data_IF_466166969063
#
_entry.id   IF_466166969063
#
_cell.length_a   1.000
_cell.length_b   1.000
_cell.length_c   1.000
_cell.angle_alpha   90.00
_cell.angle_beta   90.00
_cell.angle_gamma   90.00
#
_symmetry.space_group_name_H-M   'P 1'
#
loop_
_entity.id
_entity.type
_entity.pdbx_description
1 polymer ?
#
# COMPACT_ATOMS: atom_id res chain seq x y z
N UNK A 1 54.99 27.51 -8.48
CA UNK A 1 54.61 26.54 -7.41
C UNK A 1 53.09 27.04 -6.57
N UNK A 2 52.39 26.96 -6.59
CA UNK A 2 50.86 27.66 -6.12
C UNK A 2 51.15 26.76 -4.63
N UNK A 3 50.55 27.58 -3.50
CA UNK A 3 49.76 26.59 -2.62
C UNK A 3 49.00 26.12 -2.26
N UNK A 4 48.57 24.87 -1.96
CA UNK A 4 47.66 24.40 -1.84
C UNK A 4 46.50 24.72 -0.70
N UNK A 5 45.52 24.81 -1.44
CA UNK A 5 44.12 25.41 -0.35
C UNK A 5 43.81 24.69 0.13
N UNK A 6 44.13 24.45 1.94
CA UNK A 6 43.22 23.59 2.84
C UNK A 6 42.05 23.56 2.72
N UNK A 7 41.22 22.39 2.31
CA UNK A 7 40.27 22.00 2.53
C UNK A 7 39.64 22.59 3.97
N UNK A 8 39.02 23.68 4.33
CA UNK A 8 38.52 23.97 5.59
C UNK A 8 37.04 23.07 5.96
N UNK A 9 37.80 22.52 6.88
CA UNK A 9 36.83 20.80 7.25
C UNK A 9 36.22 22.34 8.90
N UNK A 10 34.60 21.73 7.97
CA UNK A 10 33.53 22.55 8.98
C UNK A 10 33.97 21.76 10.21
N UNK A 11 34.12 23.08 11.45
CA UNK A 11 34.47 22.59 12.58
C UNK A 11 32.77 22.05 13.22
N UNK A 12 32.55 20.77 13.58
CA UNK A 12 31.42 20.82 14.53
C UNK A 12 31.67 21.09 15.76
N UNK A 13 30.60 22.47 15.95
CA UNK A 13 30.29 22.77 17.11
C UNK A 13 29.49 22.21 18.18
N UNK A 14 30.45 22.06 19.71
CA UNK A 14 29.49 21.46 20.64
C UNK A 14 28.26 21.99 20.92
N UNK A 15 27.20 20.95 20.90
CA UNK A 15 25.77 21.39 21.27
C UNK A 15 25.96 22.39 22.81
N UNK A 16 25.38 23.47 22.40
CA UNK A 16 25.24 23.82 23.74
C UNK A 16 24.19 23.31 24.85
N UNK A 17 24.50 23.62 26.15
CA UNK A 17 23.91 23.05 27.23
C UNK A 17 22.28 23.10 27.18
N UNK A 18 21.77 23.95 26.43
CA UNK A 18 20.00 24.38 26.42
C UNK A 18 19.57 23.34 25.60
N UNK A 19 20.61 23.10 24.40
CA UNK A 19 20.09 22.03 23.16
C UNK A 19 20.30 21.01 24.08
N UNK A 20 21.61 20.50 24.59
CA UNK A 20 21.16 18.95 24.88
C UNK A 20 20.55 18.59 26.06
N UNK A 21 20.03 19.66 27.28
CA UNK A 21 18.71 19.35 28.14
C UNK A 21 17.61 19.90 27.17
N UNK A 22 17.39 20.24 25.87
CA UNK A 22 16.43 20.00 24.56
C UNK A 22 16.17 18.61 24.36
N UNK A 23 17.39 18.73 23.82
CA UNK A 23 17.37 16.90 23.23
C UNK A 23 17.01 15.97 24.35
N UNK A 24 17.77 15.73 25.66
CA UNK A 24 17.28 15.13 26.66
C UNK A 24 15.80 15.03 26.68
N UNK A 25 15.61 16.13 26.98
CA UNK A 25 13.70 15.97 27.42
C UNK A 25 12.62 15.76 25.91
N UNK A 26 13.72 15.30 24.91
CA UNK A 26 12.87 14.81 23.94
C UNK A 26 13.72 13.74 23.08
N UNK A 27 14.49 13.07 24.07
CA UNK A 27 14.92 11.55 24.14
C UNK A 27 13.90 10.98 24.20
N UNK A 28 13.23 10.52 24.87
CA UNK A 28 11.72 9.35 24.92
C UNK A 28 10.81 9.76 23.76
N UNK A 29 10.61 11.27 23.47
CA UNK A 29 9.62 11.64 22.54
C UNK A 29 9.94 10.79 20.99
N UNK A 30 9.68 9.73 20.59
CA UNK A 30 10.18 8.81 19.00
C UNK A 30 9.16 9.37 18.83
N UNK A 31 9.32 9.78 17.43
CA UNK A 31 8.07 9.61 15.97
C UNK A 31 7.59 8.61 16.24
N UNK A 32 5.83 8.95 16.24
CA UNK A 32 5.37 7.51 16.34
C UNK A 32 5.35 7.23 14.51
N UNK A 33 5.17 5.88 14.02
CA UNK A 33 5.30 5.10 12.86
C UNK A 33 3.46 4.54 12.93
N UNK A 34 2.41 4.93 12.12
CA UNK A 34 1.35 4.75 11.68
C UNK A 34 1.66 3.41 9.98
N UNK A 35 0.97 2.26 10.43
CA UNK A 35 1.54 1.68 9.59
C UNK A 35 -0.20 1.01 8.51
N UNK A 36 -0.88 1.77 7.72
CA UNK A 36 -1.88 1.73 6.66
C UNK A 36 -1.69 0.05 6.22
N UNK A 37 -0.48 -0.54 5.77
CA UNK A 37 -0.58 -2.26 5.45
C UNK A 37 0.23 -2.63 6.58
N UNK A 38 -0.51 -4.07 6.79
CA UNK A 38 0.09 -5.07 7.37
C UNK A 38 1.78 -5.97 6.50
N UNK A 39 2.70 -4.87 6.47
CA UNK A 39 3.77 -5.56 6.26
C UNK A 39 4.37 -5.81 7.19
N UNK A 40 4.89 -7.03 7.89
CA UNK A 40 5.60 -8.14 8.93
C UNK A 40 6.51 -7.22 9.56
N UNK A 41 5.95 -6.97 10.73
CA UNK A 41 6.72 -6.18 11.37
C UNK A 41 7.84 -7.76 11.82
N UNK A 42 9.23 -6.73 11.91
CA UNK A 42 10.14 -8.06 11.80
C UNK A 42 10.31 -8.09 13.45
N UNK A 43 9.00 -9.78 13.66
CA UNK A 43 9.30 -10.16 14.98
C UNK A 43 10.21 -10.66 15.38
N UNK A 44 10.38 -10.32 16.75
CA UNK A 44 11.38 -11.30 16.86
C UNK A 44 11.35 -12.92 16.71
N UNK A 45 12.49 -13.38 16.29
CA UNK A 45 12.63 -14.89 15.77
C UNK A 45 12.02 -15.86 17.48
N UNK A 46 11.60 -15.54 18.42
CA UNK A 46 10.81 -16.18 19.39
C UNK A 46 9.40 -16.23 19.07
N UNK A 47 8.71 -15.44 18.86
CA UNK A 47 7.15 -15.55 18.11
C UNK A 47 7.19 -15.51 17.02
N UNK A 48 8.10 -16.32 16.10
CA UNK A 48 7.15 -17.30 14.96
C UNK A 48 7.30 -18.22 15.17
N UNK A 49 6.73 -19.09 16.22
CA UNK A 49 7.12 -20.21 16.67
C UNK A 49 4.91 -20.53 16.77
N UNK A 50 4.53 -19.52 17.02
CA UNK A 50 3.37 -19.25 17.52
C UNK A 50 2.54 -18.51 16.12
N UNK A 51 3.34 -18.06 15.08
CA UNK A 51 2.39 -17.65 14.00
C UNK A 51 2.37 -18.76 13.16
N UNK A 52 2.87 -19.33 13.50
CA UNK A 52 3.08 -20.93 12.63
C UNK A 52 2.06 -21.71 12.32
N UNK A 53 0.73 -20.92 12.34
CA UNK A 53 -0.37 -21.57 11.66
C UNK A 53 -1.02 -20.35 10.60
N UNK A 54 -0.58 -19.77 9.36
CA UNK A 54 -1.18 -19.17 8.74
C UNK A 54 -2.52 -19.73 8.01
N UNK A 55 -3.73 -19.52 8.41
CA UNK A 55 -4.75 -20.08 8.03
C UNK A 55 -4.98 -19.90 6.47
N UNK A 56 -5.52 -20.61 5.43
CA UNK A 56 -5.50 -21.02 4.47
C UNK A 56 -5.79 -19.70 3.72
N UNK A 57 -6.61 -18.83 4.38
CA UNK A 57 -6.80 -17.49 3.50
C UNK A 57 -5.34 -16.83 3.60
N UNK A 58 -5.10 -16.52 4.70
CA UNK A 58 -3.64 -15.96 4.42
C UNK A 58 -3.05 -16.56 3.63
N UNK A 59 -2.82 -17.92 3.40
CA UNK A 59 -1.66 -18.13 2.39
C UNK A 59 -2.04 -17.72 1.07
N UNK A 60 -3.54 -17.85 0.54
CA UNK A 60 -4.03 -17.66 -0.32
C UNK A 60 -3.87 -16.34 -1.02
N UNK A 61 -4.13 -15.51 0.26
CA UNK A 61 -4.12 -13.76 -0.07
C UNK A 61 -2.78 -13.73 -0.28
N UNK A 62 -1.76 -13.94 0.48
CA UNK A 62 -0.15 -13.96 -0.13
C UNK A 62 0.30 -14.01 -1.52
N UNK A 63 0.15 -15.50 -2.00
CA UNK A 63 0.18 -15.91 -2.97
C UNK A 63 -1.02 -15.40 -4.08
N UNK A 64 -1.63 -14.43 -3.95
CA UNK A 64 -2.62 -13.74 -5.66
C UNK A 64 -1.54 -12.47 -5.15
N UNK A 65 -0.78 -11.79 -3.80
CA UNK A 65 -0.58 -10.92 -3.75
C UNK A 65 1.55 -11.25 -4.94
N UNK A 66 1.51 -12.26 -4.69
CA UNK A 66 2.98 -12.53 -4.99
C UNK A 66 2.63 -12.93 -6.79
N UNK A 67 1.77 -12.74 -7.38
CA UNK A 67 0.89 -13.43 -8.71
C UNK A 67 0.64 -11.74 -8.99
N UNK A 68 0.02 -10.63 -8.66
CA UNK A 68 -0.21 -9.51 -9.15
C UNK A 68 1.11 -8.66 -9.43
N UNK A 69 2.23 -8.97 -8.23
CA UNK A 69 3.33 -8.18 -7.94
C UNK A 69 3.94 -8.74 -9.05
N UNK A 70 4.33 -9.91 -10.36
CA UNK A 70 4.61 -10.21 -11.38
C UNK A 70 3.85 -10.03 -12.35
N UNK A 71 2.82 -9.60 -12.44
CA UNK A 71 2.27 -9.44 -13.82
C UNK A 71 3.04 -8.17 -14.60
N UNK A 72 3.15 -8.57 -15.92
CA UNK A 72 3.83 -7.93 -17.27
C UNK A 72 2.54 -7.39 -18.12
N UNK A 73 2.36 -6.02 -17.43
CA UNK A 73 0.99 -5.32 -17.60
C UNK A 73 1.09 -4.62 -19.02
N UNK A 74 2.53 -4.47 -19.67
CA UNK A 74 2.98 -4.40 -21.19
C UNK A 74 2.41 -5.75 -21.95
N UNK A 75 2.76 -6.59 -21.43
CA UNK A 75 2.20 -8.68 -21.85
C UNK A 75 0.71 -8.75 -22.29
N UNK A 76 -0.13 -7.72 -21.27
CA UNK A 76 -1.42 -7.54 -21.26
C UNK A 76 -2.08 -9.08 -21.03
N UNK A 77 -3.27 -9.29 -21.23
CA UNK A 77 -3.72 -10.54 -20.87
C UNK A 77 -3.61 -11.63 -20.71
N UNK A 78 -3.01 -11.93 -22.04
CA UNK A 78 -2.11 -13.23 -22.75
C UNK A 78 -0.96 -14.11 -21.61
N UNK A 79 -0.33 -12.85 -21.46
CA UNK A 79 0.75 -12.50 -20.53
C UNK A 79 0.68 -12.90 -18.69
N UNK A 80 -0.60 -12.20 -18.83
CA UNK A 80 -1.21 -12.77 -17.42
C UNK A 80 -1.55 -14.27 -17.14
N UNK A 81 -2.52 -14.52 -18.36
CA UNK A 81 -2.58 -15.75 -18.03
C UNK A 81 -1.85 -16.84 -18.28
N UNK A 82 -0.72 -16.91 -19.14
CA UNK A 82 0.79 -18.14 -18.72
C UNK A 82 1.44 -17.99 -17.59
N UNK A 83 1.41 -16.49 -16.71
CA UNK A 83 2.03 -16.52 -15.59
C UNK A 83 1.19 -17.37 -14.77
N UNK A 84 -0.02 -17.34 -14.34
CA UNK A 84 -1.47 -17.51 -13.73
C UNK A 84 -1.44 -19.67 -14.24
N UNK A 85 -1.15 -19.48 -15.42
CA UNK A 85 -0.96 -21.51 -15.37
C UNK A 85 0.44 -21.87 -15.13
N UNK A 86 1.03 -20.93 -15.01
CA UNK A 86 2.46 -21.40 -14.57
C UNK A 86 2.48 -21.41 -12.82
N UNK A 87 2.05 -20.29 -12.22
CA UNK A 87 1.61 -20.32 -10.32
C UNK A 87 0.80 -21.21 -10.06
N UNK A 88 -0.34 -21.43 -10.74
CA UNK A 88 -1.42 -22.21 -10.38
C UNK A 88 -1.17 -23.45 -9.01
N UNK A 89 0.15 -24.40 -9.94
CA UNK A 89 0.72 -25.30 -9.16
C UNK A 89 0.91 -25.29 -7.40
N UNK A 90 1.28 -23.82 -7.12
CA UNK A 90 1.71 -23.49 -5.96
C UNK A 90 1.16 -22.68 -5.26
N UNK A 91 -0.08 -22.88 -5.50
CA UNK A 91 -1.61 -21.98 -4.90
C UNK A 91 -2.16 -23.47 -3.40
N UNK A 92 -2.34 -22.83 -2.70
CA UNK A 92 -2.84 -23.56 -1.56
C UNK A 92 -4.20 -23.93 -1.33
N UNK A 93 -4.85 -23.15 -2.52
CA UNK A 93 -6.33 -23.56 -2.93
C UNK A 93 -6.28 -22.93 -4.46
N UNK A 94 -6.19 -24.07 -5.03
CA UNK A 94 -5.82 -23.99 -6.96
C UNK A 94 -7.71 -23.64 -7.20
N UNK A 95 -8.35 -24.53 -6.89
CA UNK A 95 -10.09 -24.65 -7.63
C UNK A 95 -10.51 -23.18 -6.94
N UNK A 96 -10.52 -22.40 -5.88
CA UNK A 96 -10.67 -21.13 -5.78
C UNK A 96 -10.16 -19.97 -6.43
N UNK A 97 -8.34 -20.05 -6.75
CA UNK A 97 -7.60 -19.31 -7.28
C UNK A 97 -8.49 -19.35 -8.88
N UNK A 98 -8.31 -20.82 -9.35
CA UNK A 98 -9.24 -20.57 -10.57
C UNK A 98 -11.01 -20.25 -11.30
N UNK A 99 -11.16 -20.15 -10.17
CA UNK A 99 -12.60 -19.37 -10.20
C UNK A 99 -12.02 -18.06 -9.91
N UNK A 100 -11.78 -17.66 -9.21
CA UNK A 100 -11.29 -15.91 -8.80
C UNK A 100 -10.82 -15.56 -10.25
N UNK A 101 -9.92 -16.05 -11.07
CA UNK A 101 -8.84 -15.85 -11.94
C UNK A 101 -10.30 -16.18 -13.03
N UNK A 102 -10.86 -16.46 -13.05
CA UNK A 102 -11.98 -16.45 -14.65
C UNK A 102 -12.71 -15.06 -14.09
N UNK A 103 -12.93 -14.68 -12.85
CA UNK A 103 -13.62 -13.45 -12.96
C UNK A 103 -12.54 -12.29 -13.24
N UNK A 104 -11.97 -12.55 -12.53
CA UNK A 104 -10.77 -11.18 -12.69
C UNK A 104 -10.12 -11.26 -13.89
N UNK A 105 -9.38 -12.26 -14.63
CA UNK A 105 -8.96 -12.54 -16.28
C UNK A 105 -10.24 -11.63 -17.15
N UNK A 106 -11.24 -11.61 -17.05
CA UNK A 106 -12.10 -11.40 -18.20
C UNK A 106 -12.41 -9.73 -18.00
N UNK A 107 -12.06 -8.93 -16.70
CA UNK A 107 -12.22 -7.62 -16.32
C UNK A 107 -11.03 -6.75 -15.91
N UNK A 108 -9.74 -7.33 -15.66
CA UNK A 108 -8.80 -6.66 -14.81
C UNK A 108 -8.52 -5.23 -15.60
N UNK A 109 -7.92 -5.88 -17.33
CA UNK A 109 -7.62 -4.68 -18.14
C UNK A 109 -8.55 -3.72 -19.29
N UNK A 110 -9.90 -4.62 -18.63
CA UNK A 110 -11.20 -3.79 -19.13
C UNK A 110 -11.84 -2.31 -18.25
N UNK A 111 -11.35 -2.63 -16.82
CA UNK A 111 -11.36 -1.80 -16.31
C UNK A 111 -11.02 -0.50 -16.47
N UNK A 112 -12.27 0.80 -16.53
CA UNK A 112 -11.74 1.77 -17.28
C UNK A 112 -10.04 2.86 -17.00
N UNK A 113 -10.19 2.94 -15.43
CA UNK A 113 -9.15 3.45 -15.05
C UNK A 113 -7.60 2.51 -15.36
N UNK A 114 -7.83 1.55 -14.80
CA UNK A 114 -6.70 0.98 -15.22
C UNK A 114 -6.33 0.65 -16.99
N UNK A 115 -7.13 0.37 -18.03
CA UNK A 115 -7.28 0.57 -19.24
C UNK A 115 -6.63 1.50 -19.86
N UNK A 116 -6.89 3.42 -19.35
CA UNK A 116 -6.14 4.17 -19.67
C UNK A 116 -4.81 4.40 -18.96
N UNK A 117 -4.06 3.83 -17.84
CA UNK A 117 -2.64 3.72 -17.94
C UNK A 117 -1.94 2.67 -18.90
N UNK A 118 -3.10 1.50 -19.09
CA UNK A 118 -2.30 0.59 -20.21
C UNK A 118 -2.40 1.28 -21.58
N UNK A 119 -3.11 2.29 -21.89
CA UNK A 119 -3.13 2.73 -23.00
C UNK A 119 -2.25 3.77 -23.37
N UNK A 120 -1.14 4.02 -22.57
CA UNK A 120 0.34 5.15 -22.66
C UNK A 120 1.73 4.55 -22.10
N UNK A 121 2.46 4.33 -22.97
CA UNK A 121 3.56 3.81 -23.24
C UNK A 121 4.24 4.85 -21.88
N UNK A 122 3.96 5.89 -21.82
CA UNK A 122 4.70 6.69 -20.83
C UNK A 122 4.12 6.31 -19.05
N UNK A 123 3.71 4.85 -18.62
CA UNK A 123 2.73 4.82 -17.48
C UNK A 123 3.95 3.52 -17.13
N UNK A 124 4.68 4.16 -15.61
CA UNK A 124 5.35 3.40 -15.15
C UNK A 124 4.17 2.68 -13.93
N UNK A 125 4.80 1.05 -14.03
CA UNK A 125 4.04 0.09 -13.28
C UNK A 125 4.80 0.01 -11.95
N UNK A 126 4.41 0.02 -10.49
CA UNK A 126 4.92 -0.08 -9.61
C UNK A 126 4.26 -1.38 -8.66
N UNK A 127 4.74 -2.51 -8.24
CA UNK A 127 4.23 -3.42 -7.43
C UNK A 127 5.06 -3.14 -6.23
N UNK A 128 4.33 -3.37 -5.30
CA UNK A 128 4.71 -3.14 -4.01
C UNK A 128 5.01 -1.75 -3.52
N UNK A 129 4.46 -0.74 -4.30
CA UNK A 129 5.06 0.93 -4.04
C UNK A 129 5.11 1.29 -2.26
N UNK A 130 6.14 1.32 -1.90
CA UNK A 130 6.60 1.93 -0.44
C UNK A 130 6.45 3.02 -0.25
N UNK A 131 6.13 3.36 0.85
CA UNK A 131 6.17 4.85 1.46
C UNK A 131 6.55 5.43 2.63
N UNK A 132 7.35 5.95 3.33
CA UNK A 132 7.17 6.85 4.63
C UNK A 132 7.01 8.46 4.10
N UNK A 133 5.72 9.33 4.98
CA UNK A 133 5.24 10.55 5.06
C UNK A 133 5.23 11.20 6.43
N UNK A 134 5.92 12.18 6.29
CA UNK A 134 5.28 13.04 7.64
C UNK A 134 4.61 13.59 7.62
N UNK A 135 3.17 12.88 8.49
CA UNK A 135 2.29 13.49 9.17
C UNK A 135 2.55 14.90 9.56
N UNK A 136 3.07 14.97 10.57
CA UNK A 136 3.53 16.16 11.27
C UNK A 136 5.20 15.92 12.09
N UNK A 137 5.52 16.68 13.24
CA UNK A 137 6.46 16.67 13.70
C UNK A 137 6.63 15.33 14.74
N UNK A 138 5.88 14.63 15.27
CA UNK A 138 5.48 13.53 15.69
C UNK A 138 5.48 12.33 15.61
N UNK A 139 4.57 12.38 14.06
CA UNK A 139 3.76 10.95 13.59
C UNK A 139 4.47 10.84 12.21
N UNK A 140 4.70 9.72 11.57
CA UNK A 140 5.14 9.25 10.00
C UNK A 140 4.20 7.88 9.61
N UNK A 141 3.65 8.23 8.42
CA UNK A 141 3.17 7.70 7.91
C UNK A 141 3.84 6.72 6.94
N UNK A 142 3.60 5.33 7.35
CA UNK A 142 4.45 4.36 6.67
C UNK A 142 4.00 3.50 5.84
N UNK A 143 3.61 2.48 4.96
CA UNK A 143 3.04 1.51 4.34
C UNK A 143 3.69 1.33 2.69
N UNK A 144 3.03 0.03 2.49
CA UNK A 144 3.08 -0.08 0.84
C UNK A 144 2.12 -0.14 0.06
N UNK A 145 1.65 0.10 -1.24
CA UNK A 145 0.16 -0.69 -1.42
C UNK A 145 1.04 -0.81 -2.64
N UNK A 146 -0.26 -2.36 -2.75
CA UNK A 146 0.44 -3.31 -3.86
C UNK A 146 0.43 -2.85 -5.16
N UNK A 147 -0.67 -1.92 -5.37
CA UNK A 147 -0.01 -1.58 -6.80
C UNK A 147 0.20 0.14 -7.33
N UNK A 148 1.42 0.70 -7.88
CA UNK A 148 1.09 2.15 -8.29
C UNK A 148 1.36 2.50 -9.53
N UNK A 149 -0.07 3.19 -10.22
CA UNK A 149 0.35 2.88 -11.94
C UNK A 149 0.83 4.43 -11.87
N UNK A 150 1.77 5.04 -12.71
CA UNK A 150 2.27 6.59 -12.30
C UNK A 150 2.40 6.90 -14.24
N UNK A 151 1.40 8.29 -14.70
CA UNK A 151 1.70 8.70 -15.46
C UNK A 151 2.13 10.11 -15.70
N UNK A 152 3.46 10.45 -14.94
CA UNK A 152 4.80 11.64 -14.84
C UNK A 152 3.78 12.76 -15.92
N UNK A 153 3.17 12.36 -17.36
CA UNK A 153 3.23 12.89 -18.65
C UNK A 153 2.17 13.73 -18.50
N UNK A 154 1.18 13.38 -18.16
CA UNK A 154 -0.44 13.72 -17.22
C UNK A 154 -0.31 13.42 -15.86
N UNK A 155 0.14 13.63 -14.81
CA UNK A 155 0.03 14.59 -13.91
C UNK A 155 -0.67 13.48 -12.81
N UNK A 156 -0.86 11.93 -12.97
CA UNK A 156 -1.64 11.18 -12.88
C UNK A 156 -1.20 9.99 -11.96
N UNK A 157 -2.24 9.56 -11.54
CA UNK A 157 -1.39 8.29 -10.21
C UNK A 157 -2.66 7.07 -10.23
N UNK A 158 -2.75 5.98 -10.23
CA UNK A 158 -3.98 5.28 -9.87
C UNK A 158 -3.11 3.72 -9.12
N UNK A 159 -3.87 4.07 -7.54
CA UNK A 159 -3.63 2.79 -6.77
C UNK A 159 -4.40 2.07 -6.87
N UNK A 160 -4.05 0.66 -6.70
CA UNK A 160 -4.59 -0.47 -6.78
C UNK A 160 -4.39 -1.36 -5.53
N UNK A 161 -5.37 -1.35 -4.72
CA UNK A 161 -5.40 -2.16 -2.93
C UNK A 161 -6.04 -3.58 -3.74
N UNK A 162 -5.28 -4.93 -3.79
CA UNK A 162 -5.37 -6.50 -4.09
C UNK A 162 -5.96 -6.79 -3.23
N UNK A 163 -7.35 -7.34 -3.09
CA UNK A 163 -8.33 -8.12 -1.93
C UNK A 163 -8.87 -9.20 -2.23
N UNK A 164 -8.65 -10.65 -1.83
CA UNK A 164 -8.92 -12.20 -1.81
C UNK A 164 -10.13 -12.66 -0.88
N UNK A 165 -10.30 -11.58 -0.29
CA UNK A 165 -11.54 -11.88 0.57
C UNK A 165 -13.30 -12.51 -0.36
N UNK A 166 -13.49 -13.34 0.09
CA UNK A 166 -14.61 -13.67 -0.54
C UNK A 166 -16.11 -12.85 -0.57
N UNK A 167 -16.40 -12.12 -1.15
CA UNK A 167 -17.46 -11.21 -1.09
C UNK A 167 -18.49 -11.35 -2.31
N UNK A 168 -19.65 -11.03 -2.16
CA UNK A 168 -21.22 -10.90 -3.07
C UNK A 168 -20.84 -9.71 -3.42
N UNK A 169 -21.54 -9.41 -4.72
CA UNK A 169 -22.31 -8.22 -5.37
C UNK A 169 -23.06 -7.56 -4.07
N UNK A 170 -23.79 -8.31 -3.36
CA UNK A 170 -24.70 -7.45 -2.91
C UNK A 170 -23.78 -6.58 -1.19
N UNK A 171 -22.74 -7.60 -0.97
CA UNK A 171 -21.87 -6.99 0.28
C UNK A 171 -20.80 -5.86 0.07
N UNK A 172 -21.04 -5.43 -1.48
CA UNK A 172 -19.62 -4.47 -2.32
C UNK A 172 -19.52 -3.29 -1.90
N UNK A 173 -20.55 -2.63 -1.23
CA UNK A 173 -20.48 -1.01 -0.34
C UNK A 173 -19.58 -1.67 0.83
N UNK A 174 -20.30 -2.44 1.83
CA UNK A 174 -19.83 -2.70 2.80
C UNK A 174 -18.13 -3.14 2.81
N UNK A 175 -17.68 -3.75 1.91
CA UNK A 175 -17.01 -4.24 1.88
C UNK A 175 -15.82 -2.68 1.00
N UNK A 176 -16.29 -1.97 0.78
CA UNK A 176 -15.54 -0.90 0.26
C UNK A 176 -15.46 0.07 1.64
N UNK A 177 -16.40 0.14 2.24
CA UNK A 177 -16.28 0.85 3.73
C UNK A 177 -14.97 0.38 4.29
N UNK A 178 -15.13 -0.70 4.67
CA UNK A 178 -13.88 -2.25 5.37
C UNK A 178 -13.07 -1.20 4.85
N UNK A 179 -12.63 -0.52 3.63
CA UNK A 179 -10.92 -0.73 3.36
C UNK A 179 -11.20 0.95 3.10
N UNK A 180 -12.03 1.70 2.70
CA UNK A 180 -11.92 3.25 2.59
C UNK A 180 -10.75 3.66 3.68
N UNK A 181 -10.73 3.79 4.97
CA UNK A 181 -9.67 4.15 6.00
C UNK A 181 -8.63 4.15 4.87
N UNK A 182 -8.13 3.21 4.85
CA UNK A 182 -6.56 2.64 4.05
C UNK A 182 -6.32 3.56 3.09
N UNK A 183 -7.51 3.23 2.16
CA UNK A 183 -7.43 3.86 0.76
C UNK A 183 -7.06 5.14 0.89
N UNK A 184 -8.19 5.55 1.55
CA UNK A 184 -7.73 7.15 1.99
C UNK A 184 -6.81 7.69 2.50
N UNK A 185 -6.12 7.41 3.46
CA UNK A 185 -4.85 7.08 3.18
C UNK A 185 -3.53 7.32 2.76
N UNK A 186 -3.61 5.85 1.99
CA UNK A 186 -2.56 5.93 0.55
C UNK A 186 -3.13 7.13 -0.75
N UNK A 187 -4.35 6.79 -0.72
CA UNK A 187 -4.07 8.55 -1.59
C UNK A 187 -3.70 9.94 -0.84
N UNK A 188 -4.15 10.09 0.02
CA UNK A 188 -3.48 11.07 0.74
C UNK A 188 -1.99 11.03 0.54
N UNK A 189 -1.35 10.09 1.33
CA UNK A 189 0.25 10.17 1.19
C UNK A 189 0.88 10.43 0.10
N UNK A 190 0.59 9.76 -1.21
CA UNK A 190 0.93 9.28 -2.20
C UNK A 190 1.01 10.76 -3.15
N UNK A 191 -0.74 11.33 -2.98
CA UNK A 191 -0.93 12.65 -3.60
C UNK A 191 0.23 13.52 -3.25
N UNK A 192 0.54 13.45 -1.67
CA UNK A 192 1.05 14.81 -1.23
C UNK A 192 2.71 14.04 -1.51
N UNK A 193 2.88 12.63 -1.51
CA UNK A 193 4.68 12.91 -2.00
C UNK A 193 4.96 12.78 -3.23
N UNK A 194 3.97 13.02 -4.22
CA UNK A 194 4.32 12.47 -5.63
C UNK A 194 3.65 13.92 -6.19
N UNK A 195 2.71 14.82 -5.75
CA UNK A 195 2.17 15.53 -6.45
C UNK A 195 1.20 15.41 -7.42
N UNK A 196 0.59 14.15 -7.62
CA UNK A 196 0.10 13.71 -9.11
C UNK A 196 -1.36 13.80 -8.63
N UNK A 197 -1.98 13.77 -9.30
CA UNK A 197 -4.30 13.22 -9.49
C UNK A 197 -3.63 12.08 -8.98
N UNK A 198 -4.24 11.47 -7.83
CA UNK A 198 -4.66 10.52 -7.13
C UNK A 198 -5.48 9.96 -7.28
N UNK A 199 -5.84 8.76 -8.45
CA UNK A 199 -7.46 7.77 -8.52
C UNK A 199 -7.05 6.89 -7.41
N UNK A 200 -8.07 5.84 -6.29
CA UNK A 200 -7.63 5.17 -5.78
C UNK A 200 -9.03 3.80 -6.09
N UNK A 201 -8.58 2.46 -5.87
CA UNK A 201 -9.83 1.82 -6.05
C UNK A 201 -9.32 0.42 -5.39
N UNK A 202 -10.18 -0.82 -4.73
CA UNK A 202 -9.98 -1.79 -4.13
C UNK A 202 -10.54 -2.70 -5.47
N UNK A 203 -9.24 -3.65 -5.79
CA UNK A 203 -9.66 -5.35 -6.57
C UNK A 203 -10.07 -6.21 -6.07
N UNK A 204 -11.28 -6.45 -6.25
CA UNK A 204 -11.81 -7.69 -5.68
C UNK A 204 -11.49 -8.71 -6.68
N UNK A 205 -10.81 -10.07 -6.11
CA UNK A 205 -10.42 -11.08 -6.77
C UNK A 205 -11.96 -12.12 -6.99
N UNK A 206 -12.47 -12.24 -6.10
CA UNK A 206 -14.19 -12.75 -6.29
C UNK A 206 -14.87 -12.25 -7.00
N UNK A 207 -15.09 -10.86 -7.16
CA UNK A 207 -15.84 -9.68 -7.94
C UNK A 207 -15.23 -9.65 -9.59
N UNK A 208 -14.12 -10.20 -9.10
CA UNK A 208 -13.06 -10.01 -10.59
C UNK A 208 -13.24 -8.51 -10.89
N UNK A 209 -13.42 -7.30 -10.48
CA UNK A 209 -13.71 -6.03 -10.62
C UNK A 209 -13.01 -4.61 -10.04
N UNK A 210 -12.38 -4.21 -10.09
CA UNK A 210 -11.98 -2.80 -9.67
C UNK A 210 -13.17 -1.84 -9.03
N UNK A 211 -12.90 -2.18 -7.89
CA UNK A 211 -14.17 -0.86 -7.01
C UNK A 211 -13.57 0.54 -6.78
N UNK A 212 -13.71 1.60 -7.64
CA UNK A 212 -13.31 2.46 -7.38
C UNK A 212 -13.41 3.56 -5.98
N UNK A 213 -13.03 4.33 -5.70
CA UNK A 213 -13.59 5.60 -5.12
C UNK A 213 -13.15 6.52 -5.08
N UNK A 214 -14.88 7.47 -5.30
CA UNK A 214 -14.62 9.00 -5.72
C UNK A 214 -13.36 10.05 -4.70
N UNK A 215 -13.21 11.11 -5.48
CA UNK A 215 -12.26 11.93 -4.71
C UNK A 215 -12.80 12.41 -3.45
N UNK A 216 -14.24 12.53 -3.82
CA UNK A 216 -15.00 13.60 -2.34
C UNK A 216 -15.45 12.42 -1.28
N UNK A 217 -15.13 11.31 -1.65
CA UNK A 217 -15.35 9.87 -0.51
C UNK A 217 -13.95 9.41 0.20
N UNK A 218 -13.16 9.91 -0.59
CA UNK A 218 -11.51 9.82 -0.10
C UNK A 218 -11.18 10.62 0.89
N UNK A 219 -12.11 11.95 0.45
CA UNK A 219 -11.43 13.45 1.13
C UNK A 219 -12.11 13.45 2.00
N UNK A 220 -13.70 13.33 2.81
CA UNK A 220 -14.23 13.04 3.47
C UNK A 220 -13.88 12.30 4.21
N UNK A 221 -13.35 11.22 4.06
CA UNK A 221 -12.93 9.72 4.77
C UNK A 221 -11.20 10.17 5.45
N UNK A 222 -10.79 10.69 4.82
CA UNK A 222 -9.30 11.41 5.07
C UNK A 222 -9.39 12.70 6.07
N UNK A 223 -10.69 13.60 5.93
CA UNK A 223 -10.94 14.78 6.94
C UNK A 223 -11.04 13.67 7.63
N UNK A 224 -12.05 13.13 8.57
CA UNK A 224 -12.37 11.92 9.31
C UNK A 224 -11.13 11.16 10.21
N UNK A 225 -10.38 11.05 9.48
CA UNK A 225 -9.31 10.40 10.12
C UNK A 225 -8.65 10.95 10.78
N UNK A 226 -8.29 12.36 10.00
CA UNK A 226 -7.86 13.34 10.61
C UNK A 226 -7.38 13.80 12.09
N UNK A 227 -8.88 13.65 12.31
CA UNK A 227 -9.36 14.44 13.76
C UNK A 227 -9.35 13.17 14.42
N UNK A 228 -8.68 12.01 14.38
CA UNK A 228 -8.60 10.85 15.28
C UNK A 228 -7.42 10.68 15.69
N UNK A 229 -7.44 10.25 17.70
CA UNK A 229 -6.22 10.08 17.89
C UNK A 229 -5.55 9.13 17.29
N UNK A 230 -4.09 9.41 17.67
CA UNK A 230 -3.17 8.37 16.60
C UNK A 230 -3.38 6.56 17.16
N UNK A 231 -4.05 6.21 18.12
CA UNK A 231 -4.21 5.01 18.16
C UNK A 231 -5.73 4.48 17.78
N UNK A 232 -6.35 5.49 17.43
CA UNK A 232 -7.93 5.23 16.56
C UNK A 232 -7.50 5.14 15.35
N UNK A 233 -6.54 5.85 14.97
CA UNK A 233 -6.25 6.34 13.65
C UNK A 233 -5.61 4.79 13.20
N UNK A 234 -4.35 4.54 14.20
CA UNK A 234 -3.78 2.81 13.92
C UNK A 234 -5.14 1.70 13.20
N UNK A 235 -6.08 1.94 14.34
CA UNK A 235 -6.96 0.82 14.42
C UNK A 235 -7.90 0.97 13.07
N UNK A 236 -8.34 2.06 12.51
CA UNK A 236 -8.97 2.66 11.69
C UNK A 236 -8.50 2.15 10.21
N UNK A 237 -7.30 2.21 9.88
CA UNK A 237 -6.10 2.32 9.07
C UNK A 237 -6.06 1.01 8.67
N UNK A 238 -6.20 0.08 9.56
CA UNK A 238 -5.53 -1.49 9.41
C UNK A 238 -6.89 -2.57 9.24
N UNK A 239 -7.66 -2.33 8.42
CA UNK A 239 -8.97 -3.43 8.16
C UNK A 239 -8.74 -5.17 8.60
N UNK A 240 -7.18 -5.09 8.70
CA UNK A 240 -6.74 -6.80 8.71
C UNK A 240 -6.58 -7.63 9.97
N UNK A 241 -6.22 -5.52 10.88
CA UNK A 241 -5.16 -6.48 12.09
C UNK A 241 -6.31 -7.67 12.98
N UNK A 242 -5.59 -8.27 13.59
CA UNK A 242 -6.20 -9.48 14.46
C UNK A 242 -6.77 -8.86 15.84
N UNK A 243 -8.43 -8.49 15.68
CA UNK A 243 -8.64 -8.42 16.86
C UNK A 243 -7.69 -9.00 18.07
N UNK A 244 -7.22 -8.98 18.88
CA UNK A 244 -6.78 -8.95 20.22
C UNK A 244 -7.39 -9.57 21.07
N UNK A 245 -6.77 -10.78 20.93
CA UNK A 245 -7.58 -11.96 21.73
C UNK A 245 -6.58 -12.86 22.57
#
# INVERSE_FOLDING_TARGET
>A
MAPVSEKNGARIEPLTPREVRGAAKRASKFVQKLTPSTLDAEFPSELRLVARIDNLAALYGRWWHRFFERLDWRGGIDSAQKLFEKQLPTCPDAESAAKDWTATHQNLLRAASIARFLGSDETLFHAEFPFSWRRNNRSVFEGVVDSAMINRKFGQCLLVDWKTNNVSSSDAEIFRARYRPQLAAYWKVVGEITGLEVEAGLFSTALGHLLPYSKDELQSEWHRLEQLPPVQLENEIRPDAPDDF
#
